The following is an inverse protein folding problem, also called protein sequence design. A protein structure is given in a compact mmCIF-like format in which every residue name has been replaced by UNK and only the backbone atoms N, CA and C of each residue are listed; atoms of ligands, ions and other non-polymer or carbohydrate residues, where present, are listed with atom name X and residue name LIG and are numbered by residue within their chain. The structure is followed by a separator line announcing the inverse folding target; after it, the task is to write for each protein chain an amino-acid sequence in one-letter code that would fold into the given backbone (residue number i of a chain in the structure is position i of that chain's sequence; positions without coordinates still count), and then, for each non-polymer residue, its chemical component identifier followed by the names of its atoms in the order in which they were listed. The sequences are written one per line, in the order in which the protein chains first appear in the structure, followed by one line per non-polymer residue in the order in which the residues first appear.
data_IF_350070913617
#
_entry.id   IF_350070913617
#
_cell.length_a   1.000
_cell.length_b   1.000
_cell.length_c   1.000
_cell.angle_alpha   90.00
_cell.angle_beta   90.00
_cell.angle_gamma   90.00
#
_symmetry.space_group_name_H-M   'P 1'
#
loop_
_entity.id
_entity.type
_entity.pdbx_description
1 polymer ?
#
# COMPACT_ATOMS: atom_id res chain seq x y z
N UNK A 1 -27.94 43.16 26.65
CA UNK A 1 -27.49 41.89 26.43
C UNK A 1 -27.59 41.62 25.10
N UNK A 2 -25.93 40.97 25.13
CA UNK A 2 -25.44 40.14 23.76
C UNK A 2 -25.86 40.84 22.50
N UNK A 3 -24.69 41.78 22.04
CA UNK A 3 -24.48 41.57 20.41
C UNK A 3 -24.04 40.70 19.53
N UNK A 4 -24.68 40.44 18.03
CA UNK A 4 -24.70 38.99 17.31
C UNK A 4 -23.40 39.54 16.59
N UNK A 5 -21.77 39.09 17.02
CA UNK A 5 -21.28 39.23 15.87
C UNK A 5 -21.37 38.53 14.69
N UNK A 6 -21.42 39.07 13.22
CA UNK A 6 -21.63 38.63 12.30
C UNK A 6 -20.21 38.22 11.91
N UNK A 7 -19.59 36.90 11.67
CA UNK A 7 -18.12 36.52 11.25
C UNK A 7 -18.37 36.56 10.03
N UNK A 8 -17.80 37.66 9.35
CA UNK A 8 -17.42 38.09 7.73
C UNK A 8 -16.40 36.84 7.22
N UNK A 9 -16.62 35.65 6.78
CA UNK A 9 -15.92 34.22 5.85
C UNK A 9 -15.38 35.14 4.62
N UNK A 10 -14.02 35.61 5.05
CA UNK A 10 -13.20 35.90 3.43
C UNK A 10 -12.91 34.64 3.31
N UNK A 11 -13.21 34.57 1.45
CA UNK A 11 -12.92 33.73 0.78
C UNK A 11 -11.45 33.86 0.45
N UNK A 12 -10.34 33.66 1.05
CA UNK A 12 -9.02 33.71 0.15
C UNK A 12 -9.44 33.07 -1.40
N UNK A 13 -9.66 33.21 -2.37
CA UNK A 13 -8.89 33.11 -3.34
C UNK A 13 -7.36 32.79 -3.46
N UNK A 14 -6.99 31.74 -3.31
CA UNK A 14 -5.44 31.73 -3.61
C UNK A 14 -5.58 31.45 -5.20
N UNK A 15 -5.04 32.52 -5.88
CA UNK A 15 -4.30 32.24 -7.07
C UNK A 15 -3.27 31.19 -7.61
N UNK A 16 -3.75 29.65 -7.84
CA UNK A 16 -2.74 29.06 -8.34
C UNK A 16 -2.69 28.77 -9.83
N UNK A 17 -1.59 30.07 -10.27
CA UNK A 17 -1.82 30.12 -11.50
C UNK A 17 -0.44 28.72 -11.95
N UNK A 18 -0.43 27.68 -11.36
CA UNK A 18 0.65 26.66 -12.23
C UNK A 18 -0.76 25.50 -13.32
N UNK A 19 0.45 25.79 -13.95
CA UNK A 19 -0.16 24.96 -15.43
C UNK A 19 -0.34 23.31 -15.02
N UNK A 20 -1.17 23.02 -14.27
CA UNK A 20 -1.02 21.08 -14.13
C UNK A 20 -1.69 21.15 -12.48
N UNK A 21 -2.34 20.23 -12.44
CA UNK A 21 -2.41 19.49 -11.03
C UNK A 21 -1.67 18.37 -10.08
N UNK A 22 -1.45 17.98 -8.84
CA UNK A 22 -0.89 17.25 -8.06
C UNK A 22 -1.60 16.40 -7.29
N UNK A 23 -1.88 15.30 -7.45
CA UNK A 23 -2.71 14.67 -6.46
C UNK A 23 -1.52 14.61 -5.28
N UNK A 24 -1.93 14.75 -4.29
CA UNK A 24 -1.11 14.13 -2.78
C UNK A 24 -1.79 13.42 -1.86
N UNK A 25 -1.23 12.00 -1.86
CA UNK A 25 -1.93 11.24 -1.09
C UNK A 25 -1.15 10.78 -0.02
N UNK A 26 -1.58 11.40 1.47
CA UNK A 26 -1.59 11.69 2.52
C UNK A 26 -1.84 10.48 3.38
N UNK A 27 -1.06 9.61 4.17
CA UNK A 27 -1.22 8.39 4.70
C UNK A 27 -1.12 8.45 6.19
N UNK A 28 -2.09 7.84 7.21
CA UNK A 28 -1.67 7.41 8.22
C UNK A 28 -2.02 6.49 8.95
N UNK A 29 -0.84 5.80 9.37
CA UNK A 29 -1.10 4.17 9.72
C UNK A 29 -1.15 4.13 10.99
N UNK A 30 -1.19 5.42 11.58
CA UNK A 30 -1.24 5.20 13.69
C UNK A 30 -3.14 5.22 14.10
N UNK A 31 -2.70 5.18 15.31
CA UNK A 31 -4.25 4.74 16.02
C UNK A 31 -4.92 6.04 16.20
N UNK A 32 -4.59 7.53 15.91
CA UNK A 32 -5.15 8.68 16.11
C UNK A 32 -5.20 9.27 15.02
N UNK A 33 -5.54 10.54 14.68
CA UNK A 33 -6.10 11.48 13.65
C UNK A 33 -4.68 11.83 14.00
N UNK A 34 -4.22 12.44 12.88
CA UNK A 34 -3.12 13.37 12.13
C UNK A 34 -3.31 14.80 11.62
N UNK A 35 -2.45 15.73 12.00
CA UNK A 35 -2.63 16.72 11.36
C UNK A 35 -1.40 17.09 10.70
N UNK A 36 -1.77 17.32 8.95
CA UNK A 36 -0.81 18.24 8.01
C UNK A 36 -1.34 19.54 7.55
N UNK A 37 -0.20 20.44 7.55
CA UNK A 37 -0.78 21.25 6.65
C UNK A 37 0.40 21.72 5.36
N UNK A 38 -0.85 21.93 4.13
CA UNK A 38 0.08 22.34 2.54
C UNK A 38 0.01 23.15 2.60
N UNK A 39 0.94 24.08 2.62
CA UNK A 39 1.02 25.90 2.63
C UNK A 39 0.28 26.26 3.70
N UNK A 40 -1.26 27.10 3.78
CA UNK A 40 -2.39 27.13 4.28
C UNK A 40 -3.22 26.24 4.64
N UNK A 41 -3.33 25.36 3.79
CA UNK A 41 -4.48 24.12 4.42
C UNK A 41 -3.95 23.36 5.16
N UNK A 42 -4.97 22.92 5.98
CA UNK A 42 -4.79 21.97 7.39
C UNK A 42 -5.57 21.26 7.08
N UNK A 43 -5.14 20.13 6.71
CA UNK A 43 -5.78 18.49 6.46
C UNK A 43 -5.63 17.98 8.13
N UNK A 44 -6.77 16.89 7.95
CA UNK A 44 -7.14 16.27 9.36
C UNK A 44 -7.22 14.99 8.52
N UNK A 45 -6.33 14.04 8.81
CA UNK A 45 -5.93 12.72 8.23
C UNK A 45 -6.06 11.77 9.18
N UNK A 46 -7.62 10.76 9.17
CA UNK A 46 -8.09 10.13 10.59
C UNK A 46 -7.20 8.87 10.52
N UNK A 47 -7.29 8.22 11.63
CA UNK A 47 -6.33 7.12 11.99
C UNK A 47 -6.43 5.94 10.68
N UNK A 48 -5.86 5.30 10.39
CA UNK A 48 -5.59 4.41 9.64
C UNK A 48 -6.67 4.40 8.30
N UNK A 49 -5.96 5.94 7.51
CA UNK A 49 -6.87 6.35 6.59
C UNK A 49 -5.56 6.95 5.73
N UNK A 50 -5.69 7.04 4.33
CA UNK A 50 -5.53 8.33 3.36
C UNK A 50 -6.14 9.57 2.60
N UNK A 51 -5.80 10.52 3.12
CA UNK A 51 -6.55 11.34 2.28
C UNK A 51 -5.73 12.10 1.38
N UNK A 52 -6.28 11.87 0.30
CA UNK A 52 -6.22 13.02 -1.16
C UNK A 52 -6.59 13.98 -1.04
N UNK A 53 -5.38 15.16 -1.28
CA UNK A 53 -5.45 16.64 -1.65
C UNK A 53 -5.08 16.79 -2.94
N UNK A 54 -5.99 17.60 -3.82
CA UNK A 54 -5.16 18.17 -5.12
C UNK A 54 -4.94 19.04 -4.57
N UNK A 55 -3.48 19.53 -5.49
CA UNK A 55 -2.36 20.99 -5.63
C UNK A 55 -2.21 21.44 -6.68
N UNK A 56 -1.39 22.75 -6.61
CA UNK A 56 -0.84 23.21 -8.02
C UNK A 56 0.80 22.60 -8.32
N UNK A 57 1.22 22.32 -9.38
CA UNK A 57 2.57 21.94 -9.13
C UNK A 57 3.28 22.78 -8.93
N UNK A 58 4.46 23.01 -8.20
CA UNK A 58 5.49 24.10 -7.90
C UNK A 58 6.22 24.12 -6.59
N UNK A 59 6.74 24.46 -5.79
CA UNK A 59 7.47 24.90 -4.43
C UNK A 59 6.20 24.85 -3.45
N UNK A 60 6.41 23.94 -2.53
CA UNK A 60 5.17 24.20 -1.38
C UNK A 60 5.65 23.61 -0.39
N UNK A 61 4.93 24.25 1.00
CA UNK A 61 5.38 23.72 2.52
C UNK A 61 4.43 22.99 2.81
N UNK A 62 5.20 21.84 3.27
CA UNK A 62 4.43 20.96 4.25
C UNK A 62 4.80 21.17 6.21
N UNK A 63 4.22 21.24 6.43
CA UNK A 63 4.22 21.38 7.93
C UNK A 63 3.64 20.17 8.66
N UNK A 64 4.05 19.32 9.57
CA UNK A 64 3.87 18.22 10.62
C UNK A 64 3.59 18.98 11.80
N UNK A 65 2.49 17.98 12.29
CA UNK A 65 2.23 18.26 13.88
C UNK A 65 3.14 18.83 15.24
N UNK A 66 4.12 18.14 15.21
CA UNK A 66 5.84 19.11 15.35
C UNK A 66 5.94 20.06 14.92
N UNK A 67 5.42 20.76 14.25
CA UNK A 67 5.75 21.55 13.11
C UNK A 67 7.28 21.73 12.82
N UNK A 68 7.42 20.39 12.61
CA UNK A 68 8.60 20.30 11.45
C UNK A 68 7.96 20.53 10.30
N UNK A 69 8.87 21.81 9.65
CA UNK A 69 8.39 22.39 8.03
C UNK A 69 9.68 21.79 7.20
N UNK A 70 9.27 21.33 6.06
CA UNK A 70 9.57 20.85 4.75
C UNK A 70 9.19 21.55 3.43
N UNK A 71 9.97 22.37 3.03
CA UNK A 71 9.74 22.82 1.46
C UNK A 71 10.00 22.04 0.48
N UNK A 72 9.63 21.77 -0.54
CA UNK A 72 9.14 20.30 -1.71
C UNK A 72 8.81 20.93 -2.78
N UNK A 73 9.64 20.71 -4.10
CA UNK A 73 9.01 21.52 -5.29
C UNK A 73 8.33 20.19 -5.82
N UNK A 74 7.14 20.23 -6.58
CA UNK A 74 5.98 18.91 -6.29
C UNK A 74 6.29 19.18 -8.52
N UNK A 75 6.74 18.25 -8.91
CA UNK A 75 6.84 18.46 -10.45
C UNK A 75 5.81 17.08 -11.28
N UNK A 76 5.65 15.97 -10.18
CA UNK A 76 5.18 15.15 -10.84
C UNK A 76 3.78 15.35 -10.52
N UNK A 77 2.92 14.32 -11.10
CA UNK A 77 1.53 14.24 -11.16
C UNK A 77 0.91 13.54 -10.15
N UNK A 78 1.54 12.98 -9.20
CA UNK A 78 0.92 12.42 -8.00
C UNK A 78 2.53 12.14 -7.20
N UNK A 79 2.27 12.27 -5.76
CA UNK A 79 3.15 11.98 -5.00
C UNK A 79 2.32 11.36 -3.14
N UNK A 80 3.46 10.23 -2.66
CA UNK A 80 2.89 10.10 -1.61
C UNK A 80 3.36 10.75 -0.41
N UNK A 81 3.03 11.67 1.14
CA UNK A 81 3.35 12.26 1.78
C UNK A 81 3.33 11.28 3.18
N UNK A 82 3.68 10.97 3.87
CA UNK A 82 4.57 9.71 4.96
C UNK A 82 4.81 10.49 6.02
N UNK A 83 3.73 11.14 6.43
CA UNK A 83 3.76 12.20 7.47
C UNK A 83 4.53 11.51 9.26
N UNK A 84 4.39 10.39 9.52
CA UNK A 84 4.67 9.18 10.26
C UNK A 84 6.48 8.66 10.35
N UNK A 85 6.97 8.63 9.17
CA UNK A 85 8.50 8.36 8.74
C UNK A 85 8.25 6.88 8.42
N UNK A 86 7.08 6.29 8.76
CA UNK A 86 7.31 4.45 8.39
C UNK A 86 7.60 4.22 7.49
N UNK A 87 8.25 2.75 7.21
CA UNK A 87 8.52 2.33 6.31
C UNK A 87 7.68 1.61 5.44
N UNK A 88 7.48 1.37 4.30
CA UNK A 88 6.22 0.26 3.65
C UNK A 88 7.02 -0.14 2.78
N UNK A 89 6.78 -1.52 2.33
CA UNK A 89 7.21 -2.41 1.37
C UNK A 89 6.91 -2.39 0.01
N UNK A 90 6.99 -1.86 -1.17
CA UNK A 90 6.39 -2.37 -2.56
C UNK A 90 6.67 -4.07 -2.44
N UNK A 91 5.78 -4.06 -3.35
CA UNK A 91 5.77 -5.97 -3.49
C UNK A 91 5.11 -5.66 -4.84
N UNK A 92 5.49 -7.00 -5.51
CA UNK A 92 4.63 -7.35 -6.79
C UNK A 92 3.55 -8.05 -6.68
N UNK A 93 2.37 -8.30 -7.35
CA UNK A 93 1.69 -9.14 -7.73
C UNK A 93 1.01 -9.60 -9.39
N UNK A 94 1.40 -10.89 -9.44
CA UNK A 94 1.47 -11.43 -10.91
C UNK A 94 -0.54 -12.10 -11.00
N UNK A 95 -0.80 -11.35 -11.92
CA UNK A 95 -2.03 -11.61 -12.37
C UNK A 95 -1.87 -12.38 -13.98
N UNK A 96 -1.67 -13.68 -13.80
CA UNK A 96 -2.08 -14.30 -14.95
C UNK A 96 -2.12 -15.87 -15.10
N UNK A 97 -1.81 -16.84 -15.89
CA UNK A 97 -1.60 -18.17 -16.21
C UNK A 97 -0.50 -18.42 -15.25
N UNK A 98 -0.78 -19.80 -14.54
CA UNK A 98 0.68 -20.26 -14.12
C UNK A 98 1.73 -20.91 -15.08
N UNK A 99 1.41 -20.70 -16.15
CA UNK A 99 2.26 -21.11 -17.48
C UNK A 99 3.36 -19.87 -17.37
N UNK A 100 2.85 -18.67 -17.11
CA UNK A 100 3.98 -16.90 -17.38
C UNK A 100 4.45 -17.05 -15.65
N UNK A 101 3.89 -17.73 -14.98
CA UNK A 101 4.26 -17.51 -13.38
C UNK A 101 5.95 -17.23 -12.93
N UNK A 102 6.66 -18.49 -14.24
CA UNK A 102 8.33 -18.16 -13.78
C UNK A 102 8.57 -16.89 -14.79
N UNK A 103 8.32 -16.59 -15.58
CA UNK A 103 8.90 -15.94 -16.89
C UNK A 103 8.70 -14.76 -16.92
N UNK A 104 7.59 -13.80 -16.22
CA UNK A 104 7.13 -12.92 -16.17
C UNK A 104 8.12 -11.22 -15.92
N UNK A 105 7.79 -10.58 -16.53
CA UNK A 105 9.11 -9.58 -16.65
C UNK A 105 8.93 -8.73 -15.03
N UNK A 106 9.29 -8.64 -14.80
CA UNK A 106 9.17 -7.86 -13.12
C UNK A 106 9.48 -6.54 -13.38
N UNK A 107 9.05 -5.89 -12.52
CA UNK A 107 8.80 -4.34 -12.25
C UNK A 107 9.54 -3.70 -11.40
N UNK A 108 9.76 -4.61 -10.42
CA UNK A 108 11.02 -4.48 -9.13
C UNK A 108 12.30 -5.50 -9.01
N UNK A 109 13.40 -5.08 -8.98
CA UNK A 109 14.80 -5.70 -9.00
C UNK A 109 14.81 -6.66 -7.60
N UNK A 110 15.41 -7.78 -7.98
CA UNK A 110 15.61 -8.50 -7.36
C UNK A 110 17.37 -7.99 -6.01
N UNK A 111 16.40 -7.90 -5.12
CA UNK A 111 17.63 -7.82 -4.30
C UNK A 111 17.50 -7.87 -2.71
N UNK A 112 18.49 -7.36 -1.58
CA UNK A 112 18.24 -7.55 -0.26
C UNK A 112 18.09 -6.17 -0.03
N UNK A 113 16.87 -6.50 0.95
CA UNK A 113 16.33 -4.97 1.59
C UNK A 113 16.25 -4.99 3.03
N UNK A 114 16.63 -4.19 4.12
CA UNK A 114 15.90 -4.47 5.03
C UNK A 114 14.32 -3.55 5.59
N UNK A 115 13.85 -4.32 6.12
CA UNK A 115 11.90 -3.97 6.15
C UNK A 115 11.85 -3.38 7.83
N UNK A 116 11.85 -2.36 8.88
CA UNK A 116 11.95 -2.66 10.24
C UNK A 116 12.20 -3.69 10.92
N UNK A 117 13.64 -3.93 10.44
CA UNK A 117 15.29 -4.84 11.23
C UNK A 117 14.66 -6.33 10.55
N UNK A 118 13.95 -6.50 9.26
CA UNK A 118 13.33 -7.74 8.51
C UNK A 118 14.48 -7.85 7.82
N UNK A 119 15.37 -8.70 7.13
CA UNK A 119 16.27 -8.72 6.06
C UNK A 119 14.87 -9.49 5.28
N UNK A 120 14.69 -9.09 4.01
CA UNK A 120 13.88 -9.36 3.14
C UNK A 120 15.21 -9.85 1.85
N UNK A 121 14.60 -10.83 1.08
CA UNK A 121 15.31 -10.48 -0.47
C UNK A 121 14.99 -11.48 -1.37
N UNK A 122 14.27 -10.79 -2.30
CA UNK A 122 13.51 -11.21 -3.61
C UNK A 122 13.70 -9.57 -4.22
N UNK A 123 12.28 -9.06 -5.06
CA UNK A 123 11.49 -8.38 -6.04
C UNK A 123 10.84 -7.51 -5.02
N UNK A 124 11.52 -6.57 -4.15
CA UNK A 124 11.04 -5.60 -3.02
C UNK A 124 11.25 -4.52 -3.07
N UNK A 125 11.43 -3.52 -2.66
CA UNK A 125 11.65 -2.26 -2.33
C UNK A 125 11.02 -1.50 -1.05
N UNK A 126 11.99 -0.67 -0.69
CA UNK A 126 11.36 0.28 0.78
C UNK A 126 10.88 1.54 0.19
N UNK A 127 9.75 2.30 0.81
CA UNK A 127 9.40 3.79 0.58
C UNK A 127 9.68 4.25 2.11
N UNK A 128 10.15 5.33 2.69
CA UNK A 128 10.62 5.57 3.37
C UNK A 128 10.72 7.13 3.83
N UNK A 129 10.51 8.10 3.01
CA UNK A 129 11.24 9.23 2.67
C UNK A 129 9.73 10.18 3.45
N UNK A 130 9.76 11.19 3.66
CA UNK A 130 8.76 12.34 4.19
C UNK A 130 7.78 12.60 2.62
N UNK A 131 8.05 12.65 1.46
CA UNK A 131 7.68 12.98 0.16
C UNK A 131 8.02 11.71 -0.97
N UNK A 132 7.37 11.11 -1.50
CA UNK A 132 7.99 10.46 -2.08
C UNK A 132 6.71 9.89 -3.57
N UNK A 133 7.64 10.04 -4.73
CA UNK A 133 6.72 10.12 -6.39
C UNK A 133 6.30 8.32 -6.39
N UNK A 134 4.42 8.66 -6.50
CA UNK A 134 4.30 7.41 -6.68
C UNK A 134 4.63 6.64 -7.76
N UNK A 135 5.30 5.85 -7.52
CA UNK A 135 5.59 4.29 -8.40
C UNK A 135 5.03 3.19 -8.14
N UNK A 136 3.76 3.16 -7.70
CA UNK A 136 2.95 1.69 -7.42
C UNK A 136 1.92 2.12 -8.14
N UNK A 137 0.76 1.21 -8.41
CA UNK A 137 -0.93 0.74 -8.77
C UNK A 137 -1.36 0.81 -7.74
N UNK A 138 -0.97 0.77 -6.64
CA UNK A 138 -1.85 0.76 -5.25
C UNK A 138 -1.28 0.91 -4.12
N UNK A 139 -1.62 1.92 -3.78
CA UNK A 139 -1.37 2.24 -2.05
C UNK A 139 -1.30 1.47 -0.87
N UNK A 140 -1.35 2.17 0.29
CA UNK A 140 -1.81 1.32 1.62
C UNK A 140 -3.43 1.51 1.23
N UNK A 141 -3.87 0.41 2.31
CA UNK A 141 -5.02 0.73 2.34
C UNK A 141 -5.86 0.57 0.97
N UNK A 142 -5.40 0.68 0.14
CA UNK A 142 -6.36 0.09 -1.34
C UNK A 142 -5.93 -1.63 -1.33
N UNK A 143 -6.92 -1.82 -1.78
CA UNK A 143 -7.13 -3.53 -1.96
C UNK A 143 -6.61 -3.72 -2.88
N UNK A 144 -5.92 -5.03 -3.35
CA UNK A 144 -5.36 -5.74 -4.55
C UNK A 144 -7.24 -5.82 -5.31
N UNK A 145 -7.17 -6.03 -6.55
CA UNK A 145 -8.76 -6.52 -7.46
C UNK A 145 -8.09 -7.95 -7.32
N UNK A 146 -9.08 -8.99 -6.99
CA UNK A 146 -9.05 -10.12 -7.29
C UNK A 146 -9.30 -10.68 -7.98
N UNK A 147 -9.57 -10.19 -9.24
CA UNK A 147 -9.53 -10.20 -10.86
C UNK A 147 -9.62 -9.30 -11.83
N UNK A 148 -8.24 -9.07 -12.55
CA UNK A 148 -8.32 -8.16 -13.35
C UNK A 148 -8.80 -8.77 -15.30
N UNK A 149 -9.24 -7.75 -15.47
CA UNK A 149 -9.20 -8.01 -17.36
C UNK A 149 -8.15 -7.56 -17.84
N UNK A 150 -7.38 -8.72 -18.47
CA UNK A 150 -5.91 -8.33 -18.87
C UNK A 150 -6.50 -8.28 -20.91
N UNK A 151 -5.37 -7.55 -21.08
CA UNK A 151 -5.36 -7.55 -22.72
C UNK A 151 -4.48 -8.59 -23.18
N UNK A 152 -3.31 -8.09 -22.52
CA UNK A 152 -2.25 -9.37 -22.21
C UNK A 152 -2.29 -10.57 -21.75
N UNK A 153 -1.11 -11.68 -21.83
CA UNK A 153 -1.43 -12.85 -21.40
C UNK A 153 -0.82 -13.00 -19.69
N UNK A 154 -0.19 -11.68 -19.20
CA UNK A 154 -0.34 -11.60 -17.41
C UNK A 154 -0.21 -9.90 -17.58
N UNK A 155 -0.51 -9.27 -15.97
CA UNK A 155 -0.31 -8.39 -15.95
C UNK A 155 0.55 -8.15 -14.03
N UNK A 156 1.23 -7.28 -13.92
CA UNK A 156 2.44 -7.35 -13.04
C UNK A 156 1.77 -5.93 -12.14
N UNK A 157 1.21 -5.83 -10.87
CA UNK A 157 0.85 -4.84 -10.28
C UNK A 157 1.72 -5.00 -9.11
N UNK A 158 2.08 -3.74 -8.78
CA UNK A 158 3.05 -3.27 -8.05
C UNK A 158 2.08 -2.44 -6.43
N UNK A 159 2.46 -3.47 -5.21
CA UNK A 159 0.91 -2.64 -3.73
C UNK A 159 2.31 -2.67 -3.08
N UNK A 160 2.00 -1.27 -2.04
CA UNK A 160 2.67 -0.35 -1.18
C UNK A 160 1.61 -0.81 0.24
N UNK A 161 2.57 -1.76 0.53
CA UNK A 161 1.89 -2.43 2.24
C UNK A 161 2.98 -1.41 3.18
N UNK A 162 1.82 -1.19 4.30
CA UNK A 162 2.33 -0.60 5.60
C UNK A 162 2.80 -1.75 6.32
N UNK A 163 3.06 -1.80 7.38
CA UNK A 163 4.04 -3.14 8.34
C UNK A 163 2.72 -4.12 8.88
N UNK A 164 1.66 -3.74 9.15
CA UNK A 164 0.13 -4.08 9.39
C UNK A 164 -0.59 -5.21 8.32
N UNK A 165 -0.11 -4.28 7.16
CA UNK A 165 -0.80 -5.12 5.60
C UNK A 165 0.02 -6.51 5.74
N UNK A 166 1.28 -6.07 5.46
CA UNK A 166 2.21 -6.97 5.77
C UNK A 166 2.24 -8.18 6.57
N UNK A 167 1.64 -7.88 7.65
CA UNK A 167 2.04 -8.74 8.81
C UNK A 167 0.78 -9.81 8.74
N UNK A 168 -0.40 -9.20 8.34
CA UNK A 168 -1.55 -9.97 8.12
C UNK A 168 -1.77 -10.83 6.05
N UNK A 169 -0.74 -10.35 5.58
CA UNK A 169 -0.53 -11.30 4.26
C UNK A 169 0.07 -12.52 4.74
N UNK A 170 1.55 -11.99 5.38
CA UNK A 170 2.02 -13.42 5.72
C UNK A 170 1.32 -14.37 6.60
N UNK A 171 0.14 -13.94 7.62
CA UNK A 171 -0.21 -14.37 8.37
C UNK A 171 -1.15 -15.73 7.53
N UNK A 172 -2.30 -14.75 6.82
CA UNK A 172 -2.86 -15.29 5.98
C UNK A 172 -2.12 -16.34 5.33
N UNK A 173 -1.23 -16.12 3.94
CA UNK A 173 -0.38 -17.17 3.28
C UNK A 173 0.32 -17.92 4.47
N UNK A 174 0.56 -17.82 5.40
CA UNK A 174 0.89 -18.98 6.31
C UNK A 174 -0.66 -20.05 7.01
N UNK A 175 -1.51 -19.46 7.30
CA UNK A 175 -3.04 -20.28 7.56
C UNK A 175 -3.51 -20.79 5.99
N UNK A 176 -3.13 -20.53 5.21
CA UNK A 176 -3.95 -21.35 3.49
C UNK A 176 -2.93 -22.21 3.35
N UNK A 177 -1.10 -22.34 3.77
CA UNK A 177 -0.56 -23.16 3.32
C UNK A 177 -0.81 -24.14 4.65
N UNK A 178 -1.11 -23.95 5.51
CA UNK A 178 -1.89 -25.03 6.79
C UNK A 178 -2.89 -25.92 6.05
N UNK A 179 -3.75 -25.53 6.02
CA UNK A 179 -4.94 -25.63 5.25
C UNK A 179 -4.88 -26.80 4.62
N UNK A 180 -4.09 -26.22 3.60
CA UNK A 180 -3.27 -27.50 1.92
C UNK A 180 -2.81 -28.23 1.90
N UNK A 181 -2.30 -28.41 3.76
CA UNK A 181 -1.12 -29.52 3.50
C UNK A 181 -2.14 -30.73 4.66
N UNK A 182 -3.49 -30.04 5.41
CA UNK A 182 -4.19 -31.47 6.00
C UNK A 182 -4.72 -31.57 5.27
N UNK A 183 -5.54 -31.56 4.40
CA UNK A 183 -6.54 -31.77 3.46
C UNK A 183 -5.67 -32.85 1.97
N UNK A 184 -4.29 -32.49 2.17
CA UNK A 184 -3.24 -33.53 1.60
C UNK A 184 -3.24 -34.71 2.44
N UNK A 185 -3.34 -34.81 3.30
CA UNK A 185 -3.19 -36.03 4.88
C UNK A 185 -4.52 -37.02 4.67
N UNK A 186 -6.26 -36.34 4.46
CA UNK A 186 -6.98 -36.71 4.43
C UNK A 186 -7.56 -37.94 3.63
N UNK A 187 -6.87 -37.42 2.16
CA UNK A 187 -7.28 -38.15 0.77
C UNK A 187 -6.22 -39.49 0.72
N UNK A 188 -4.99 -40.09 1.53
CA UNK A 188 -4.37 -41.10 1.85
C UNK A 188 -4.67 -42.02 2.20
N UNK A 189 -6.08 -41.42 3.25
CA UNK A 189 -6.11 -43.38 3.97
C UNK A 189 -7.39 -44.08 3.25
N UNK A 190 -7.94 -44.09 2.33
CA UNK A 190 -9.07 -44.67 2.08
C UNK A 190 -8.45 -45.76 1.11
N UNK A 191 -8.09 -46.84 1.19
CA UNK A 191 -7.51 -48.07 0.67
C UNK A 191 -6.56 -49.25 0.63
N UNK A 192 -7.57 -49.52 2.39
CA UNK A 192 -7.18 -50.82 2.78
C UNK A 192 -8.22 -52.06 2.65
N UNK A 193 -7.83 -52.77 1.47
CA UNK A 193 -9.18 -53.73 1.34
C UNK A 193 -8.34 -54.89 2.41
N UNK A 194 -9.14 -55.72 3.17
CA UNK A 194 -8.98 -56.72 3.68
C UNK A 194 -8.12 -57.91 3.17
N UNK A 195 -7.00 -58.41 3.68
CA UNK A 195 -6.38 -59.53 2.86
C UNK A 195 -7.08 -60.84 2.66
N UNK A 196 -8.01 -61.50 1.57
CA UNK A 196 -8.42 -62.32 1.23
C UNK A 196 -7.56 -63.95 2.32
N UNK A 197 -8.23 -64.46 3.06
CA UNK A 197 -7.67 -66.09 3.76
C UNK A 197 -7.78 -66.88 2.30
N UNK A 198 -7.03 -67.23 1.43
CA UNK A 198 -6.96 -68.76 1.24
C UNK A 198 -7.05 -69.76 1.89
N UNK A 199 -8.27 -70.59 2.20
CA UNK A 199 -8.33 -71.76 2.22
C UNK A 199 -7.45 -73.40 1.52
N UNK A 200 -6.66 -73.68 1.86
CA UNK A 200 -6.41 -75.07 1.35
C UNK A 200 -7.04 -76.07 1.72
N UNK A 201 -7.35 -76.93 1.65
CA UNK A 201 -8.13 -77.80 1.43
C UNK A 201 -6.86 -79.39 1.97
#
# INVERSE_FOLDING_TARGET
MKNIFLILFAAFALCSCGKGSVDLAIDNPTDHSIIVKVDTLTVEVPAKEVVWVEMGKGEHLITLEDNTKTKYNFTQNAYFLNPTRNEYLKTEEFYGSPSFQNSYAHKLPNKKIEFYGMPLEGNFDVVKDLINPISWDYGPREELPEMLEMEEQYEVMVKLYDLNEFANLITRASEEAQLNSEDSISSDSINAAPPVSQSTN
#
